data_IF_971497872329
#
_entry.id   IF_971497872329
#
_cell.length_a   1.000
_cell.length_b   1.000
_cell.length_c   1.000
_cell.angle_alpha   90.00
_cell.angle_beta   90.00
_cell.angle_gamma   90.00
#
_symmetry.space_group_name_H-M   'P 1'
#
loop_
_entity.id
_entity.type
_entity.pdbx_description
1 polymer ?
#
# COMPACT_ATOMS: atom_id res chain seq x y z
N UNK A 1 7.24 8.62 -1.08
CA UNK A 1 6.21 8.39 0.02
C UNK A 1 6.20 6.92 0.72
N UNK A 2 6.04 7.23 1.53
CA UNK A 2 5.68 6.05 3.01
C UNK A 2 4.33 6.14 2.94
N UNK A 3 3.59 4.94 2.78
CA UNK A 3 2.07 4.75 3.08
C UNK A 3 2.01 3.94 4.38
N UNK A 4 1.49 4.04 4.95
CA UNK A 4 1.35 2.72 6.05
C UNK A 4 -0.50 2.32 6.38
N UNK A 5 -0.17 1.04 5.84
CA UNK A 5 -2.07 0.45 5.96
C UNK A 5 -2.38 0.09 7.18
N UNK A 6 -3.23 0.23 8.02
CA UNK A 6 -4.09 -0.09 9.06
C UNK A 6 -5.60 -0.84 8.26
N UNK A 7 -4.72 -2.10 8.70
CA UNK A 7 -6.32 -3.30 8.30
C UNK A 7 -6.95 -3.34 9.15
N UNK A 8 -8.50 -3.98 8.60
CA UNK A 8 -9.74 -4.37 9.51
C UNK A 8 -9.04 -5.18 10.21
N UNK A 9 -9.31 -5.83 11.55
CA UNK A 9 -8.97 -6.77 12.47
C UNK A 9 -9.91 -8.31 12.17
N UNK A 10 -11.08 -7.83 11.79
CA UNK A 10 -12.45 -9.19 11.73
C UNK A 10 -12.55 -9.55 10.35
N UNK A 11 -12.14 -9.32 9.15
CA UNK A 11 -12.20 -9.72 7.96
C UNK A 11 -11.40 -10.76 7.38
N UNK A 12 -10.25 -11.84 8.04
CA UNK A 12 -9.52 -12.07 7.06
C UNK A 12 -9.46 -12.64 6.25
N UNK A 13 -10.80 -13.83 6.04
CA UNK A 13 -11.39 -14.74 5.22
C UNK A 13 -11.62 -13.60 4.09
N UNK A 14 -12.63 -12.79 4.04
CA UNK A 14 -13.38 -11.73 3.11
C UNK A 14 -11.92 -11.21 2.71
N UNK A 15 -10.82 -10.75 3.42
CA UNK A 15 -9.31 -10.65 2.68
C UNK A 15 -9.04 -11.04 2.13
N UNK A 16 -8.89 -12.25 2.48
CA UNK A 16 -7.97 -13.49 1.53
C UNK A 16 -8.68 -13.90 0.33
N UNK A 17 -9.69 -13.79 0.24
CA UNK A 17 -10.55 -13.75 -0.80
C UNK A 17 -10.57 -12.64 -2.06
N UNK A 18 -10.09 -11.28 -1.51
CA UNK A 18 -9.74 -10.13 -1.90
C UNK A 18 -8.32 -10.07 -2.68
N UNK A 19 -7.48 -10.83 -1.62
CA UNK A 19 -5.82 -10.48 -2.01
C UNK A 19 -5.25 -10.70 -3.40
N UNK A 20 -5.58 -11.77 -4.16
CA UNK A 20 -4.87 -11.72 -5.37
C UNK A 20 -5.40 -10.80 -6.11
N UNK A 21 -6.76 -10.21 -6.47
CA UNK A 21 -7.02 -8.83 -6.57
C UNK A 21 -5.97 -7.84 -6.36
N UNK A 22 -5.62 -7.59 -5.17
CA UNK A 22 -4.62 -6.63 -4.38
C UNK A 22 -3.43 -6.74 -4.78
N UNK A 23 -3.03 -8.08 -5.08
CA UNK A 23 -1.40 -7.99 -5.54
C UNK A 23 -1.22 -7.87 -6.77
N UNK A 24 -2.22 -8.05 -7.46
CA UNK A 24 -2.40 -7.78 -8.90
C UNK A 24 -2.12 -6.24 -9.23
N UNK A 25 -3.20 -5.56 -8.67
CA UNK A 25 -3.09 -4.05 -8.54
C UNK A 25 -1.60 -3.27 -7.78
N UNK A 26 -0.97 -4.11 -7.08
CA UNK A 26 0.16 -3.22 -6.70
C UNK A 26 1.29 -3.87 -7.64
N UNK A 27 1.50 -5.23 -8.06
CA UNK A 27 2.36 -5.52 -9.12
C UNK A 27 2.00 -4.89 -10.39
N UNK A 28 0.69 -4.60 -10.83
CA UNK A 28 0.93 -3.23 -11.90
C UNK A 28 1.67 -2.12 -11.75
N UNK A 29 1.36 -1.33 -10.26
CA UNK A 29 1.96 -0.29 -10.40
C UNK A 29 3.69 -0.63 -10.31
N UNK A 30 4.13 -1.83 -9.32
CA UNK A 30 5.63 -2.35 -9.36
C UNK A 30 6.15 -1.92 -10.78
N UNK A 31 5.73 -2.99 -12.08
CA UNK A 31 5.98 -2.42 -13.11
C UNK A 31 6.37 -1.32 -13.63
N UNK A 32 5.08 -0.28 -13.58
CA UNK A 32 4.94 0.87 -13.87
C UNK A 32 6.50 1.66 -13.63
N UNK A 33 6.98 1.31 -11.86
CA UNK A 33 7.72 2.19 -11.48
C UNK A 33 7.52 2.68 -10.37
N UNK A 34 6.47 2.66 -10.29
CA UNK A 34 5.51 3.84 -9.30
C UNK A 34 5.51 3.46 -7.78
N UNK A 35 5.58 1.84 -7.65
CA UNK A 35 5.44 1.35 -6.27
C UNK A 35 6.81 0.87 -6.02
N UNK A 36 7.52 0.91 -5.26
CA UNK A 36 8.66 0.47 -4.79
C UNK A 36 8.87 -0.69 -3.99
N UNK A 37 7.97 -0.31 -3.18
CA UNK A 37 8.21 -1.75 -2.37
C UNK A 37 6.89 -1.86 -1.73
N UNK A 38 5.99 -3.04 -1.05
CA UNK A 38 5.25 -2.99 -0.20
C UNK A 38 4.74 -4.54 0.19
N UNK A 39 4.81 -4.37 1.53
CA UNK A 39 4.70 -5.73 2.42
C UNK A 39 3.65 -5.72 3.72
N UNK A 40 3.53 -6.67 4.63
CA UNK A 40 3.16 -6.11 6.15
C UNK A 40 4.26 -6.15 7.02
N UNK A 41 4.07 -5.56 7.82
CA UNK A 41 4.68 -5.72 8.88
C UNK A 41 4.26 -6.91 9.55
N UNK A 42 5.06 -8.03 10.05
CA UNK A 42 5.35 -9.57 10.19
C UNK A 42 4.66 -9.37 11.78
N UNK A 43 3.51 -10.32 11.95
CA UNK A 43 2.64 -10.60 13.31
C UNK A 43 2.07 -9.25 13.87
N UNK A 44 1.60 -8.38 12.84
CA UNK A 44 0.25 -7.34 12.50
C UNK A 44 -0.94 -7.49 11.84
N UNK A 45 -1.53 -6.72 11.79
CA UNK A 45 -2.35 -6.11 10.62
C UNK A 45 -2.18 -5.10 10.29
N UNK A 46 -1.18 -4.56 10.02
CA UNK A 46 -0.34 -3.46 9.60
C UNK A 46 0.27 -3.65 8.01
N UNK A 47 0.98 -2.73 7.06
CA UNK A 47 1.51 -2.78 6.27
C UNK A 47 2.30 -1.36 5.73
N UNK A 48 3.22 -1.66 5.11
CA UNK A 48 4.06 -0.03 4.56
C UNK A 48 3.94 -0.44 2.73
N UNK A 49 3.65 0.39 2.47
CA UNK A 49 3.59 0.55 1.07
C UNK A 49 4.18 1.73 0.51
N UNK A 50 5.63 1.60 -0.40
CA UNK A 50 6.41 2.57 -0.73
C UNK A 50 6.28 3.21 -2.16
N UNK A 51 5.86 4.77 -2.35
CA UNK A 51 5.43 4.72 -3.92
C UNK A 51 6.30 6.04 -4.33
N UNK A 52 5.97 6.33 -5.46
CA UNK A 52 6.68 7.65 -6.36
C UNK A 52 5.33 8.51 -6.09
N UNK A 53 5.64 9.54 -5.85
CA UNK A 53 4.44 10.69 -6.00
C UNK A 53 4.60 11.75 -5.87
N UNK A 54 4.48 12.99 -6.64
CA UNK A 54 4.57 14.43 -6.53
C UNK A 54 4.24 14.76 -4.82
N UNK A 55 3.30 14.60 -4.36
CA UNK A 55 2.50 15.32 -3.25
C UNK A 55 1.71 14.05 -2.81
N UNK A 56 1.38 14.51 -1.28
CA UNK A 56 0.47 13.25 -0.42
C UNK A 56 -0.66 12.88 -1.18
N UNK A 57 -1.55 13.81 -2.10
CA UNK A 57 -3.01 13.19 -2.47
C UNK A 57 -2.62 12.81 -3.76
N UNK A 58 -1.15 13.10 -4.32
CA UNK A 58 -0.62 12.19 -5.70
C UNK A 58 -0.60 10.64 -5.20
N UNK A 59 0.02 10.47 -4.07
CA UNK A 59 0.47 9.42 -3.33
C UNK A 59 -1.24 8.42 -2.96
N UNK A 60 -1.83 9.16 -2.59
CA UNK A 60 -3.39 8.41 -1.95
C UNK A 60 -4.27 8.40 -3.44
N UNK A 61 -4.13 9.08 -4.18
CA UNK A 61 -4.53 8.78 -5.61
C UNK A 61 -4.35 7.70 -6.32
N UNK A 62 -2.64 7.71 -6.32
CA UNK A 62 -2.17 6.28 -7.08
C UNK A 62 -2.71 4.99 -6.15
N UNK A 63 -3.15 5.06 -5.05
CA UNK A 63 -3.51 3.83 -4.46
C UNK A 63 -4.95 3.68 -4.21
N UNK A 64 -5.70 4.58 -4.83
CA UNK A 64 -7.09 4.43 -4.76
C UNK A 64 -7.79 3.23 -5.16
N UNK A 65 -7.95 2.93 -6.16
CA UNK A 65 -8.32 2.22 -6.60
C UNK A 65 -7.53 0.47 -6.12
N UNK A 66 -6.80 0.27 -5.48
CA UNK A 66 -6.25 -0.44 -4.55
C UNK A 66 -7.77 -1.56 -4.18
N UNK A 67 -7.92 -3.18 -4.44
CA UNK A 67 -9.35 -3.53 -4.42
C UNK A 67 -9.38 -3.32 -2.62
N UNK A 68 -8.44 -3.66 -1.87
CA UNK A 68 -8.40 -3.59 0.20
C UNK A 68 -9.06 -2.54 0.00
N UNK A 69 -8.73 -1.41 -0.64
CA UNK A 69 -9.25 -0.33 -0.33
C UNK A 69 -10.72 0.21 -0.53
N UNK A 70 -11.17 0.04 -1.65
CA UNK A 70 -12.55 -0.13 -2.30
C UNK A 70 -13.58 -1.03 -1.90
N UNK A 71 -13.14 -1.99 -1.10
CA UNK A 71 -13.46 -3.42 -0.46
C UNK A 71 -13.91 -2.74 1.44
N UNK A 72 -13.42 -1.19 1.57
CA UNK A 72 -13.20 -0.64 3.06
C UNK A 72 -12.49 -1.85 4.07
N UNK A 73 -11.39 -2.46 3.83
CA UNK A 73 -10.83 -3.54 4.53
C UNK A 73 -9.32 -2.69 4.98
N UNK A 74 -9.26 -1.07 4.40
CA UNK A 74 -8.42 -0.25 5.28
C UNK A 74 -8.82 0.92 6.13
N UNK A 75 -8.35 0.57 7.69
CA UNK A 75 -8.99 1.52 8.36
C UNK A 75 -8.11 2.66 8.53
N UNK A 76 -7.18 2.96 8.33
CA UNK A 76 -6.16 4.10 7.84
C UNK A 76 -5.17 4.21 6.66
N UNK A 77 -4.71 5.09 5.95
CA UNK A 77 -3.69 5.36 5.45
C UNK A 77 -3.14 6.53 5.73
N UNK A 78 -1.74 6.04 6.31
CA UNK A 78 -1.05 7.59 7.01
C UNK A 78 -0.21 7.92 6.21
N UNK A 79 -0.08 8.53 4.96
CA UNK A 79 1.22 8.76 3.64
C UNK A 79 2.01 9.71 4.74
N UNK A 80 3.27 9.32 4.25
CA UNK A 80 4.43 10.56 5.13
C UNK A 80 5.55 10.58 3.55
N UNK A 81 6.04 11.84 3.39
CA UNK A 81 7.06 12.02 2.23
C UNK A 81 8.31 11.50 2.98
N UNK A 82 9.14 10.49 2.70
CA UNK A 82 10.38 9.96 2.91
C UNK A 82 11.28 9.84 1.98
N UNK A 83 12.30 10.23 2.29
CA UNK A 83 13.29 10.70 1.67
C UNK A 83 14.67 9.80 1.67
N UNK A 84 14.63 8.30 1.15
CA UNK A 84 15.86 7.41 1.27
C UNK A 84 16.66 7.41 0.43
N UNK A 85 18.07 8.10 1.71
CA UNK A 85 19.09 8.78 1.26
C UNK A 85 20.49 7.25 0.61
N UNK A 86 20.23 6.31 1.85
CA UNK A 86 20.97 5.18 1.82
C UNK A 86 20.37 3.88 1.13
N UNK A 87 20.93 2.66 0.45
CA UNK A 87 20.28 1.86 -0.22
C UNK A 87 19.77 1.90 -1.29
N UNK A 88 18.66 1.05 -1.56
CA UNK A 88 18.65 0.71 -2.81
C UNK A 88 17.54 1.06 -3.51
N UNK A 89 16.64 1.77 -2.15
CA UNK A 89 15.78 3.04 -2.64
C UNK A 89 16.31 4.76 -2.46
N UNK A 90 17.49 4.45 -2.64
CA UNK A 90 18.24 5.99 -2.65
C UNK A 90 18.08 6.13 -3.80
#
# INVERSE_FOLDING_TARGET
YAVEYRYVTDKDEEMAAVRPSHRAFNGRLADEGRLLAAGPYVGTHDALIVVRAEDEAGALALLEDDPFHQAGYINERIPREWNPVIGVLA
#
